data_IF_385064327736
#
_entry.id   IF_385064327736
#
_cell.length_a   1.000
_cell.length_b   1.000
_cell.length_c   1.000
_cell.angle_alpha   90.00
_cell.angle_beta   90.00
_cell.angle_gamma   90.00
#
_symmetry.space_group_name_H-M   'P 1'
#
loop_
_entity.id
_entity.type
_entity.pdbx_description
1 polymer ?
#
# COMPACT_ATOMS: atom_id res chain seq x y z
N UNK A 1 -18.01 2.44 -10.93
CA UNK A 1 -16.63 1.94 -9.97
C UNK A 1 -16.03 1.35 -10.50
N UNK A 2 -15.59 0.60 -11.70
CA UNK A 2 -14.73 -0.72 -11.51
C UNK A 2 -13.94 -0.90 -10.17
N UNK A 3 -14.17 -2.21 -10.23
CA UNK A 3 -13.03 -2.65 -9.22
C UNK A 3 -11.41 -2.76 -9.44
N UNK A 4 -11.29 -2.63 -10.89
CA UNK A 4 -9.85 -2.43 -11.32
C UNK A 4 -9.28 -0.90 -11.30
N UNK A 5 -10.23 -0.23 -11.45
CA UNK A 5 -10.12 0.76 -11.18
C UNK A 5 -10.42 1.94 -9.44
N UNK A 6 -10.55 1.60 -8.59
CA UNK A 6 -10.75 1.08 -6.95
C UNK A 6 -9.16 0.70 -6.97
N UNK A 7 -8.73 -0.09 -6.98
CA UNK A 7 -7.30 -1.28 -6.77
C UNK A 7 -6.44 0.08 -7.23
N UNK A 8 -6.39 0.47 -8.29
CA UNK A 8 -5.47 1.03 -8.72
C UNK A 8 -5.24 2.48 -8.09
N UNK A 9 -6.87 3.24 -8.37
CA UNK A 9 -6.58 4.68 -6.67
C UNK A 9 -6.06 4.34 -5.60
N UNK A 10 -6.70 2.92 -5.03
CA UNK A 10 -6.06 2.58 -3.62
C UNK A 10 -4.42 2.51 -3.64
N UNK A 11 -3.85 1.60 -4.14
CA UNK A 11 -2.61 1.41 -4.36
C UNK A 11 -2.05 2.56 -4.67
N UNK A 12 -2.18 3.40 -5.31
CA UNK A 12 -1.54 4.79 -5.96
C UNK A 12 -1.35 5.52 -4.13
N UNK A 13 -3.08 5.84 -3.29
CA UNK A 13 -3.01 6.57 -2.30
C UNK A 13 -1.58 5.88 -1.13
N UNK A 14 -1.64 4.61 -0.87
CA UNK A 14 -1.42 3.51 0.11
C UNK A 14 0.21 4.05 -0.35
N UNK A 15 0.38 4.05 -1.26
CA UNK A 15 2.33 4.50 -1.75
C UNK A 15 2.21 5.83 -1.55
N UNK A 16 1.95 6.63 -1.63
CA UNK A 16 1.96 7.95 -1.43
C UNK A 16 2.19 8.22 0.52
N UNK A 17 0.93 7.25 0.87
CA UNK A 17 1.65 7.45 2.23
C UNK A 17 2.54 6.58 2.73
N UNK A 18 3.04 6.09 2.00
CA UNK A 18 4.43 5.28 2.38
C UNK A 18 5.72 6.28 2.28
N UNK A 19 5.37 7.53 1.22
CA UNK A 19 6.67 8.25 0.82
C UNK A 19 6.29 9.20 2.06
N UNK A 20 5.25 9.67 2.36
CA UNK A 20 4.90 10.87 3.35
C UNK A 20 5.43 10.25 4.57
N UNK A 21 5.51 9.25 5.26
CA UNK A 21 6.04 8.65 6.17
C UNK A 21 7.65 8.67 5.97
N UNK A 22 8.22 7.98 5.12
CA UNK A 22 9.57 7.79 5.09
C UNK A 22 10.27 9.48 4.75
N UNK A 23 9.61 10.06 3.91
CA UNK A 23 10.17 11.68 3.86
C UNK A 23 9.99 12.29 5.60
N UNK A 24 8.83 11.84 6.34
CA UNK A 24 8.73 12.44 8.14
C UNK A 24 9.96 12.02 8.67
N UNK A 25 10.40 10.72 8.61
CA UNK A 25 11.08 9.84 9.36
C UNK A 25 12.55 10.74 8.97
N UNK A 26 12.61 10.96 7.69
CA UNK A 26 14.21 11.53 6.87
C UNK A 26 14.62 13.41 7.09
N UNK A 27 13.48 13.35 7.53
CA UNK A 27 13.28 15.20 7.53
C UNK A 27 13.50 15.66 8.51
N UNK A 28 13.57 14.49 10.02
CA UNK A 28 14.10 14.92 11.07
C UNK A 28 12.30 14.76 12.30
N UNK A 29 11.75 14.97 11.26
CA UNK A 29 10.05 15.03 11.97
C UNK A 29 9.69 14.01 12.96
N UNK A 30 10.80 13.50 13.54
CA UNK A 30 10.44 12.40 14.69
C UNK A 30 10.95 12.59 15.72
N UNK A 31 10.10 12.76 16.94
CA UNK A 31 10.27 13.57 18.25
C UNK A 31 11.20 12.53 19.49
N UNK A 32 11.06 11.08 18.92
CA UNK A 32 12.02 10.31 20.04
C UNK A 32 11.69 8.47 19.34
N UNK A 33 12.06 7.61 20.35
CA UNK A 33 12.01 6.51 19.97
C UNK A 33 10.92 5.76 19.82
N UNK A 34 9.81 5.74 20.20
CA UNK A 34 8.31 5.67 20.33
C UNK A 34 7.98 6.02 19.05
N UNK A 35 7.99 7.38 18.46
CA UNK A 35 7.26 7.79 17.63
C UNK A 35 8.00 7.70 16.13
N UNK A 36 9.31 6.95 16.11
CA UNK A 36 10.01 6.30 14.96
C UNK A 36 9.67 5.08 14.90
N UNK A 37 9.54 3.99 16.09
CA UNK A 37 8.59 3.03 16.15
C UNK A 37 7.25 2.88 15.87
N UNK A 38 6.35 3.77 15.94
CA UNK A 38 5.39 3.91 15.02
C UNK A 38 5.22 4.01 14.11
N UNK A 39 5.82 4.81 13.13
CA UNK A 39 6.19 5.61 11.69
C UNK A 39 6.54 4.02 11.02
N UNK A 40 7.68 3.73 11.41
CA UNK A 40 7.75 2.20 11.01
C UNK A 40 7.17 0.97 10.93
N UNK A 41 6.18 0.96 12.13
CA UNK A 41 4.38 0.14 12.01
C UNK A 41 3.71 0.42 11.13
N UNK A 42 3.52 2.03 10.73
CA UNK A 42 2.74 2.33 9.68
C UNK A 42 3.24 1.69 8.63
N UNK A 43 4.80 1.72 8.63
CA UNK A 43 5.10 1.68 6.79
C UNK A 43 4.93 0.08 6.68
N UNK A 44 5.16 -1.01 7.77
CA UNK A 44 4.63 -1.98 7.64
C UNK A 44 3.57 -2.25 7.38
N UNK A 45 2.43 -1.80 7.90
CA UNK A 45 1.08 -1.97 7.71
C UNK A 45 1.03 -2.04 6.07
N UNK A 46 1.30 -0.51 5.62
CA UNK A 46 0.96 0.02 4.38
C UNK A 46 1.70 -1.12 3.56
N UNK A 47 2.86 -1.54 4.03
CA UNK A 47 3.31 -2.79 2.58
C UNK A 47 2.56 -3.73 2.57
N UNK A 48 2.24 -4.08 4.01
CA UNK A 48 1.25 -5.62 3.58
C UNK A 48 0.10 -5.22 3.04
N UNK A 49 -0.52 -4.21 3.05
CA UNK A 49 -1.79 -3.77 2.57
C UNK A 49 -1.29 -3.71 0.57
N UNK A 50 -0.64 -3.25 0.33
CA UNK A 50 0.32 -3.14 -1.37
C UNK A 50 0.63 -4.80 -1.30
N UNK A 51 0.91 -5.69 -0.75
CA UNK A 51 1.15 -6.75 -1.02
C UNK A 51 -0.41 -7.66 -1.42
N UNK A 52 -1.24 -7.55 -0.37
CA UNK A 52 -2.39 -7.89 -0.67
C UNK A 52 -3.31 -7.24 -1.77
N UNK A 53 -3.23 -6.25 -1.88
CA UNK A 53 -3.78 -5.67 -3.53
C UNK A 53 -3.15 -5.96 -4.33
N UNK A 54 -1.81 -6.77 -4.64
CA UNK A 54 -1.58 -6.73 -5.69
C UNK A 54 -1.82 -8.63 -5.54
N UNK A 55 -1.57 -9.12 -4.89
CA UNK A 55 -2.38 -10.85 -4.44
C UNK A 55 -4.18 -11.00 -5.33
N UNK A 56 -4.56 -10.06 -5.08
CA UNK A 56 -5.91 -9.86 -5.38
C UNK A 56 -5.96 -9.43 -6.72
N UNK A 57 -5.28 -8.46 -6.96
CA UNK A 57 -5.12 -8.40 -8.45
C UNK A 57 -4.72 -9.05 -9.38
N UNK A 58 -3.74 -10.02 -9.14
CA UNK A 58 -3.30 -11.29 -9.63
C UNK A 58 -4.48 -12.62 -9.45
N UNK A 59 -5.01 -12.39 -8.81
CA UNK A 59 -6.23 -13.46 -9.09
C UNK A 59 -7.42 -12.91 -9.30
N UNK A 60 -7.57 -12.01 -10.07
CA UNK A 60 -9.06 -10.88 -10.85
C UNK A 60 -8.51 -11.08 -12.12
N UNK A 61 -7.22 -11.06 -12.56
CA UNK A 61 -6.40 -11.19 -13.63
C UNK A 61 -6.98 -12.42 -14.70
N UNK A 62 -6.23 -13.82 -13.50
CA UNK A 62 -6.78 -15.24 -13.22
C UNK A 62 -8.16 -15.57 -13.51
N UNK A 63 -8.50 -15.47 -13.29
CA UNK A 63 -10.27 -15.82 -12.93
C UNK A 63 -10.48 -15.10 -14.49
N UNK A 64 -10.50 -13.75 -15.10
CA UNK A 64 -10.92 -13.28 -16.15
C UNK A 64 -10.28 -13.99 -17.49
N UNK A 65 -8.70 -14.29 -17.42
CA UNK A 65 -8.77 -15.15 -18.67
C UNK A 65 -9.25 -16.72 -18.34
N UNK A 66 -9.24 -17.12 -17.21
CA UNK A 66 -10.22 -18.58 -17.22
C UNK A 66 -11.67 -18.64 -17.63
N UNK A 67 -12.72 -17.71 -17.80
CA UNK A 67 -13.72 -17.54 -17.88
C UNK A 67 -13.93 -17.59 -19.54
N UNK A 68 -12.75 -17.06 -20.02
CA UNK A 68 -12.88 -16.83 -21.60
C UNK A 68 -12.96 -17.83 -22.64
N UNK A 69 -12.95 -19.13 -21.91
CA UNK A 69 -12.56 -20.57 -23.06
C UNK A 69 -13.84 -20.92 -22.89
#
# INVERSE_FOLDING_TARGET
>A
MDVYNFISQYNKRLTERMDDISQSITSGSVSDWEDYKARVGEIQGVAYALDELKALLKKVNYVEDTDST
#
